data_IF_874556113092
#
_entry.id   IF_874556113092
#
_cell.length_a   1.000
_cell.length_b   1.000
_cell.length_c   1.000
_cell.angle_alpha   90.00
_cell.angle_beta   90.00
_cell.angle_gamma   90.00
#
_symmetry.space_group_name_H-M   'P 1'
#
loop_
_entity.id
_entity.type
_entity.pdbx_description
1 polymer ?
#
# COMPACT_ATOMS: atom_id res chain seq x y z
N UNK A 1 7.01 15.65 -25.58
CA UNK A 1 7.45 15.71 -24.01
C UNK A 1 8.03 14.41 -23.90
N UNK A 2 9.24 14.96 -23.31
CA UNK A 2 10.27 13.59 -23.15
C UNK A 2 9.87 12.22 -22.32
N UNK A 3 9.69 11.29 -23.24
CA UNK A 3 8.76 10.13 -22.35
C UNK A 3 9.73 9.45 -21.35
N UNK A 4 10.13 10.35 -20.39
CA UNK A 4 10.84 9.84 -19.23
C UNK A 4 10.57 8.26 -17.97
N UNK A 5 11.03 7.30 -18.27
CA UNK A 5 10.82 6.29 -17.75
C UNK A 5 10.75 6.14 -15.96
N UNK A 6 10.12 6.10 -15.59
CA UNK A 6 9.66 5.67 -14.08
C UNK A 6 11.03 5.09 -13.25
N UNK A 7 11.88 4.44 -13.67
CA UNK A 7 13.19 4.26 -13.48
C UNK A 7 13.93 5.76 -13.18
N UNK A 8 14.06 6.44 -14.39
CA UNK A 8 15.22 7.80 -14.40
C UNK A 8 14.13 8.44 -13.32
N UNK A 9 12.98 8.72 -12.78
CA UNK A 9 12.78 9.90 -12.26
C UNK A 9 12.68 9.13 -10.75
N UNK A 10 12.66 7.72 -10.76
CA UNK A 10 12.75 7.51 -9.02
C UNK A 10 14.25 7.01 -9.11
N UNK A 11 15.50 6.99 -10.07
CA UNK A 11 16.88 7.10 -9.72
C UNK A 11 17.21 8.69 -9.25
N UNK A 12 16.33 9.71 -10.12
CA UNK A 12 17.06 11.30 -9.57
C UNK A 12 16.76 11.82 -8.29
N UNK A 13 15.36 10.79 -7.94
CA UNK A 13 15.21 11.09 -6.62
C UNK A 13 15.78 10.99 -5.21
N UNK A 14 15.96 9.50 -5.41
CA UNK A 14 17.25 8.72 -5.04
C UNK A 14 18.43 9.73 -4.82
N UNK A 15 19.20 10.31 -5.52
CA UNK A 15 20.15 11.26 -5.72
C UNK A 15 20.19 12.53 -4.89
N UNK A 16 19.08 13.10 -5.00
CA UNK A 16 18.56 14.21 -3.99
C UNK A 16 18.49 13.59 -2.29
N UNK A 17 17.52 12.38 -2.04
CA UNK A 17 17.22 11.95 -1.05
C UNK A 17 18.49 10.99 -0.07
N UNK A 18 19.28 10.90 -0.88
CA UNK A 18 20.11 9.73 -0.30
C UNK A 18 21.37 10.46 0.67
N UNK A 19 21.72 11.43 -0.15
CA UNK A 19 22.69 12.56 1.19
C UNK A 19 21.97 13.25 2.23
N UNK A 20 20.50 13.39 2.00
CA UNK A 20 20.08 13.98 3.23
C UNK A 20 19.88 12.75 4.53
N UNK A 21 19.98 11.65 3.83
CA UNK A 21 19.56 10.39 4.99
C UNK A 21 21.12 10.49 5.55
N UNK A 22 21.94 10.15 4.97
CA UNK A 22 23.78 10.07 5.45
C UNK A 22 23.65 11.21 6.00
N UNK A 23 23.20 12.28 5.66
CA UNK A 23 23.40 13.59 6.91
C UNK A 23 22.59 13.29 7.93
N UNK A 24 21.36 12.77 8.12
CA UNK A 24 20.66 12.75 9.17
C UNK A 24 21.08 11.43 10.22
N UNK A 25 21.29 10.30 9.64
CA UNK A 25 22.23 9.19 10.63
C UNK A 25 23.37 9.94 11.11
N UNK A 26 24.18 10.40 10.34
CA UNK A 26 25.57 11.23 11.56
C UNK A 26 24.87 11.95 12.61
N UNK A 27 23.65 12.87 12.11
CA UNK A 27 22.98 13.53 13.47
C UNK A 27 22.17 13.03 13.91
N UNK A 28 21.66 11.69 13.92
CA UNK A 28 20.80 10.70 15.07
C UNK A 28 22.05 10.26 15.73
N UNK A 29 23.49 9.84 15.14
CA UNK A 29 24.39 9.38 15.99
C UNK A 29 25.13 10.23 17.27
N UNK A 30 25.31 11.68 16.51
CA UNK A 30 25.30 12.54 17.35
C UNK A 30 24.61 13.11 18.78
N UNK A 31 22.79 13.05 18.47
CA UNK A 31 21.88 13.30 19.21
C UNK A 31 22.43 11.83 20.56
N UNK A 32 22.63 10.88 19.94
CA UNK A 32 22.40 9.79 20.65
C UNK A 32 23.95 9.43 21.81
N UNK A 33 24.61 10.31 20.75
CA UNK A 33 26.03 10.41 22.25
C UNK A 33 25.86 11.83 22.78
N UNK A 34 24.63 12.60 22.35
CA UNK A 34 24.36 13.35 23.52
C UNK A 34 23.73 13.30 24.63
N UNK A 35 22.82 11.89 24.56
CA UNK A 35 21.88 11.88 24.76
C UNK A 35 20.71 11.82 25.08
N UNK A 36 20.62 12.64 23.64
CA UNK A 36 18.83 13.26 23.00
C UNK A 36 18.65 11.96 22.49
N UNK A 37 17.74 11.19 22.86
CA UNK A 37 17.17 10.06 22.37
C UNK A 37 15.69 10.51 21.67
N UNK A 38 15.21 11.63 22.11
CA UNK A 38 14.04 12.46 20.84
C UNK A 38 14.58 12.67 19.52
N UNK A 39 15.42 13.59 19.54
CA UNK A 39 16.56 14.25 18.24
C UNK A 39 16.74 12.84 17.35
N UNK A 40 17.02 11.83 18.49
CA UNK A 40 18.00 10.52 17.68
C UNK A 40 16.99 10.22 17.05
N UNK A 41 15.74 9.45 17.51
CA UNK A 41 14.45 8.80 16.73
C UNK A 41 13.83 9.30 15.55
N UNK A 42 13.89 10.91 16.30
CA UNK A 42 13.22 12.12 14.40
C UNK A 42 14.22 11.77 13.54
N UNK A 43 15.68 11.51 13.74
CA UNK A 43 16.71 11.76 12.44
C UNK A 43 16.55 10.54 11.61
N UNK A 44 16.90 9.44 12.99
CA UNK A 44 16.92 7.94 12.63
C UNK A 44 15.93 7.44 11.49
N UNK A 45 14.43 7.73 11.36
CA UNK A 45 13.54 8.04 10.80
C UNK A 45 13.35 8.39 9.97
N UNK A 46 13.68 7.35 8.43
CA UNK A 46 13.75 7.62 6.96
C UNK A 46 12.86 7.94 6.19
N UNK A 47 11.59 7.83 6.62
CA UNK A 47 10.28 7.99 6.00
C UNK A 47 9.52 7.08 5.04
N UNK A 48 9.45 7.12 3.51
CA UNK A 48 9.60 6.82 2.83
C UNK A 48 10.28 6.60 1.90
N UNK A 49 11.50 6.36 1.88
CA UNK A 49 12.72 6.26 1.29
C UNK A 49 12.67 4.72 1.22
N UNK A 50 12.09 3.57 1.77
CA UNK A 50 12.59 3.05 1.47
C UNK A 50 11.70 2.33 0.06
N UNK A 51 10.38 2.62 0.22
CA UNK A 51 9.24 2.95 -1.40
C UNK A 51 10.29 3.28 -2.40
N UNK A 52 11.36 3.96 -2.54
CA UNK A 52 11.81 4.21 -3.76
C UNK A 52 13.06 2.96 -4.27
N UNK A 53 13.71 2.69 -3.36
CA UNK A 53 14.66 1.55 -3.86
C UNK A 53 13.32 0.25 -4.27
N UNK A 54 12.23 0.08 -3.59
CA UNK A 54 11.15 -0.77 -3.86
C UNK A 54 10.87 -0.81 -5.16
N UNK A 55 10.26 0.60 -5.64
CA UNK A 55 10.37 0.83 -7.07
C UNK A 55 11.42 0.81 -8.21
N UNK A 56 12.48 0.68 -7.55
CA UNK A 56 13.46 -0.21 -8.21
C UNK A 56 13.81 -1.07 -8.47
N UNK A 57 13.13 -2.13 -7.77
CA UNK A 57 13.22 -3.72 -7.58
C UNK A 57 14.31 -3.80 -6.95
N UNK A 58 15.14 -2.75 -6.11
CA UNK A 58 16.11 -3.11 -5.27
C UNK A 58 15.86 -3.46 -3.76
N UNK A 59 15.29 -4.69 -4.05
CA UNK A 59 14.43 -5.24 -3.09
C UNK A 59 15.77 -5.63 -1.93
N UNK A 60 16.86 -6.05 -2.05
CA UNK A 60 17.28 -6.46 -0.32
C UNK A 60 17.85 -4.80 0.40
N UNK A 61 18.06 -3.53 -0.30
CA UNK A 61 17.96 -2.14 0.06
C UNK A 61 16.72 -1.61 0.46
N UNK A 62 15.90 -2.38 -0.28
CA UNK A 62 14.35 -1.55 0.37
C UNK A 62 14.32 -2.39 1.64
N UNK A 63 14.69 -3.39 1.63
CA UNK A 63 14.13 -4.64 2.59
C UNK A 63 14.97 -4.21 3.61
N UNK A 64 16.36 -3.60 3.79
CA UNK A 64 17.40 -3.14 5.11
C UNK A 64 16.70 -1.92 5.69
N UNK A 65 16.06 -1.05 4.76
CA UNK A 65 15.44 0.45 5.29
C UNK A 65 14.18 0.14 5.68
N UNK A 66 13.21 -0.09 5.49
CA UNK A 66 11.45 -1.05 6.27
C UNK A 66 11.90 -1.77 7.20
N UNK A 67 12.98 -2.27 7.23
CA UNK A 67 13.51 -3.01 9.21
C UNK A 67 14.13 -1.76 10.02
N UNK A 68 14.86 -1.24 8.73
CA UNK A 68 15.41 -0.01 9.81
C UNK A 68 14.66 1.16 10.42
N UNK A 69 13.35 1.10 9.49
CA UNK A 69 12.14 2.46 9.82
C UNK A 69 11.40 1.41 10.69
N UNK A 70 10.89 0.21 10.47
CA UNK A 70 10.34 -0.63 11.70
C UNK A 70 10.95 -0.75 13.05
N UNK A 71 12.42 -0.82 12.77
CA UNK A 71 12.81 -1.00 13.96
C UNK A 71 13.01 0.46 15.11
N UNK A 72 13.26 1.70 14.77
CA UNK A 72 12.78 3.15 14.76
C UNK A 72 11.68 2.95 15.44
N UNK A 73 10.92 2.90 14.69
CA UNK A 73 9.16 2.98 15.17
C UNK A 73 9.17 2.07 16.95
N UNK A 74 9.87 0.66 16.93
CA UNK A 74 9.74 0.01 18.06
C UNK A 74 10.41 0.65 18.94
N UNK A 75 11.45 1.42 18.61
CA UNK A 75 12.53 1.50 19.36
C UNK A 75 11.61 3.00 20.20
N UNK A 76 10.91 3.87 19.42
CA UNK A 76 10.61 5.19 19.74
C UNK A 76 9.50 4.84 20.82
N UNK A 77 8.59 3.75 20.78
CA UNK A 77 7.27 3.15 21.48
C UNK A 77 7.90 3.19 23.24
N UNK A 78 9.14 2.06 22.97
CA UNK A 78 9.70 1.61 23.77
C UNK A 78 10.70 2.67 24.43
N UNK A 79 10.45 3.62 23.94
CA UNK A 79 11.38 4.73 24.66
C UNK A 79 10.06 5.69 25.62
N UNK A 80 8.92 6.24 24.43
CA UNK A 80 8.23 6.94 25.40
C UNK A 80 7.30 5.91 26.54
N UNK A 81 7.09 4.99 26.30
CA UNK A 81 6.67 3.40 27.18
C UNK A 81 7.43 3.77 28.39
N UNK A 82 8.90 4.26 28.53
CA UNK A 82 9.35 4.30 29.71
C UNK A 82 9.79 5.54 30.08
N UNK A 83 9.44 6.40 29.45
CA UNK A 83 10.07 7.64 30.12
C UNK A 83 9.12 8.88 30.01
N UNK A 84 7.92 8.63 29.13
CA UNK A 84 7.06 9.79 28.96
C UNK A 84 5.06 8.99 28.52
N UNK A 85 5.16 7.96 29.12
CA UNK A 85 3.71 7.42 28.78
C UNK A 85 2.66 8.20 28.15
N UNK A 86 2.86 9.00 28.79
CA UNK A 86 1.54 10.25 28.53
C UNK A 86 1.38 10.44 26.79
N UNK A 87 2.49 10.20 25.90
CA UNK A 87 2.22 10.51 24.66
C UNK A 87 2.05 9.07 23.58
N UNK A 88 1.71 7.89 24.73
CA UNK A 88 1.17 6.89 23.74
C UNK A 88 0.46 6.87 23.60
N UNK A 89 -0.81 7.92 23.74
CA UNK A 89 -2.08 7.98 23.04
C UNK A 89 -1.98 8.67 22.11
N UNK A 90 -0.66 9.84 21.93
CA UNK A 90 -0.70 10.45 20.55
C UNK A 90 -0.30 9.64 19.43
N UNK A 91 0.29 8.45 20.10
CA UNK A 91 0.98 7.45 19.09
C UNK A 91 -0.21 6.42 18.73
N UNK A 92 -0.82 6.22 19.43
CA UNK A 92 -1.83 5.37 19.21
C UNK A 92 -2.68 5.77 17.72
N UNK A 93 -2.75 7.28 18.14
CA UNK A 93 -3.68 8.11 16.77
C UNK A 93 -2.70 8.10 15.29
N UNK A 94 -1.58 7.07 15.70
CA UNK A 94 -0.43 7.07 14.37
C UNK A 94 -0.24 5.65 13.82
N UNK A 95 -1.29 5.13 14.36
CA UNK A 95 -0.88 3.39 14.44
C UNK A 95 -1.45 3.07 13.09
N UNK A 96 -2.62 3.27 12.19
CA UNK A 96 -2.49 3.32 11.14
C UNK A 96 -1.77 3.78 10.00
N UNK A 97 -0.97 4.28 10.03
CA UNK A 97 0.31 5.00 9.36
C UNK A 97 1.42 3.98 9.78
N UNK A 98 2.12 4.03 10.96
CA UNK A 98 2.95 3.16 11.50
C UNK A 98 2.98 2.14 11.18
N UNK A 99 1.78 0.82 11.31
CA UNK A 99 1.55 -0.67 11.01
C UNK A 99 2.14 -1.04 9.98
N UNK A 100 2.05 -0.43 8.65
CA UNK A 100 2.38 -0.38 7.43
C UNK A 100 3.54 -0.89 7.02
N UNK A 101 4.53 0.21 8.05
CA UNK A 101 5.65 -0.18 8.20
C UNK A 101 6.17 -1.69 8.41
N UNK A 102 5.42 -1.94 9.81
CA UNK A 102 6.20 -3.37 10.40
C UNK A 102 5.88 -4.63 8.85
N UNK A 103 4.45 -4.60 8.46
CA UNK A 103 3.94 -5.51 7.36
C UNK A 103 5.31 -5.36 5.96
N UNK A 104 5.19 -4.45 5.67
CA UNK A 104 5.98 -3.75 4.54
C UNK A 104 7.98 -4.28 4.62
N UNK A 105 8.16 -4.14 6.05
CA UNK A 105 9.41 -5.05 6.64
C UNK A 105 9.77 -6.59 6.86
N UNK A 106 8.10 -6.86 6.26
CA UNK A 106 8.31 -8.31 6.86
C UNK A 106 8.11 -8.95 8.49
N UNK A 107 7.58 -8.35 9.41
CA UNK A 107 7.43 -7.93 11.10
C UNK A 107 6.04 -8.16 10.95
N UNK A 108 5.61 -9.38 10.78
CA UNK A 108 4.02 -9.48 10.48
C UNK A 108 3.56 -9.46 11.59
N UNK A 109 3.96 -10.00 13.08
CA UNK A 109 3.60 -10.01 14.11
C UNK A 109 2.77 -8.76 14.92
N UNK A 110 4.39 -7.88 15.06
CA UNK A 110 4.20 -6.63 15.52
C UNK A 110 3.12 -6.14 14.34
N UNK A 111 3.32 -6.07 13.15
CA UNK A 111 2.59 -5.82 12.37
C UNK A 111 1.11 -5.79 12.61
N UNK A 112 0.47 -7.03 12.66
CA UNK A 112 -1.32 -7.50 12.88
C UNK A 112 -0.95 -6.68 14.32
N UNK A 113 -0.39 -6.93 15.42
CA UNK A 113 -1.03 -6.05 16.61
C UNK A 113 -1.22 -4.68 16.41
N UNK A 114 -0.36 -3.98 15.81
CA UNK A 114 -0.24 -2.68 15.37
C UNK A 114 -1.86 -2.39 14.78
N UNK A 115 -2.03 -3.00 13.81
CA UNK A 115 -3.22 -2.68 13.04
C UNK A 115 -4.28 -3.01 13.70
N UNK A 116 -4.52 -4.38 14.85
CA UNK A 116 -5.70 -4.31 15.93
C UNK A 116 -5.67 -3.30 16.88
N UNK A 117 -4.47 -2.61 17.33
CA UNK A 117 -4.65 -1.52 18.17
C UNK A 117 -5.29 -0.05 17.35
N UNK A 118 -4.79 0.02 16.05
CA UNK A 118 -4.98 0.66 15.42
C UNK A 118 -6.72 0.53 14.58
N UNK A 119 -7.23 -0.40 14.84
CA UNK A 119 -8.82 -0.36 14.29
C UNK A 119 -9.25 -0.09 15.78
N UNK A 120 -9.00 -0.62 16.75
CA UNK A 120 -9.60 0.23 18.03
C UNK A 120 -9.74 1.65 18.38
N UNK A 121 -8.73 1.93 17.98
CA UNK A 121 -8.25 3.18 18.34
C UNK A 121 -9.09 4.07 17.39
N UNK A 122 -9.72 3.70 15.67
CA UNK A 122 -10.23 4.52 15.01
C UNK A 122 -12.13 3.83 15.62
N UNK A 123 -12.24 2.82 16.10
CA UNK A 123 -13.45 2.70 16.32
C UNK A 123 -14.10 3.43 18.04
N UNK A 124 -13.20 3.83 18.75
CA UNK A 124 -13.23 4.88 19.87
C UNK A 124 -13.70 6.24 19.18
N UNK A 125 -13.52 6.44 17.84
CA UNK A 125 -13.59 8.00 18.07
C UNK A 125 -14.89 8.50 18.22
N UNK A 126 -15.06 10.11 18.29
CA UNK A 126 -16.43 10.46 18.43
C UNK A 126 -16.99 10.43 17.25
N UNK A 127 -16.37 11.15 16.76
CA UNK A 127 -16.40 11.64 14.72
C UNK A 127 -17.00 10.15 14.02
N UNK A 128 -16.96 9.13 14.30
CA UNK A 128 -16.52 7.55 13.68
C UNK A 128 -14.76 7.67 13.19
N UNK A 129 -15.43 6.74 12.54
CA UNK A 129 -13.34 6.39 12.53
C UNK A 129 -13.14 7.12 10.98
N UNK A 130 -11.55 6.93 10.66
CA UNK A 130 -11.28 8.02 9.29
C UNK A 130 -10.93 6.93 8.74
N UNK A 131 -11.95 7.09 7.43
CA UNK A 131 -12.29 6.56 6.13
C UNK A 131 -11.06 6.11 5.46
N UNK A 132 -10.04 7.20 5.45
CA UNK A 132 -8.57 7.05 4.91
C UNK A 132 -7.89 5.79 5.94
N UNK A 133 -8.14 6.07 7.16
CA UNK A 133 -7.43 4.93 7.88
C UNK A 133 -8.03 3.51 7.74
N UNK A 134 -8.76 3.51 7.60
CA UNK A 134 -9.66 1.67 7.59
C UNK A 134 -9.38 1.58 6.09
N UNK A 135 -9.16 1.59 5.20
CA UNK A 135 -9.07 1.75 4.10
C UNK A 135 -7.37 1.01 4.23
N UNK A 136 -6.39 1.92 4.68
CA UNK A 136 -5.03 1.49 5.07
C UNK A 136 -5.23 0.14 5.63
N UNK A 137 -5.74 0.35 6.79
CA UNK A 137 -6.10 -1.14 7.37
C UNK A 137 -6.39 -2.15 7.26
N UNK A 138 -7.52 -1.99 6.52
CA UNK A 138 -7.99 -3.40 5.78
C UNK A 138 -6.92 -3.92 4.60
N UNK A 139 -6.57 -3.21 3.71
CA UNK A 139 -5.20 -3.36 2.74
C UNK A 139 -4.14 -4.47 3.28
N UNK A 140 -3.80 -3.64 4.69
CA UNK A 140 -2.57 -4.23 5.37
C UNK A 140 -2.70 -5.39 5.94
N UNK A 141 -3.83 -5.48 6.53
CA UNK A 141 -4.78 -6.90 7.38
C UNK A 141 -4.75 -7.90 6.32
N UNK A 142 -5.38 -7.40 4.79
CA UNK A 142 -5.33 -8.49 4.03
C UNK A 142 -4.25 -9.26 3.42
N UNK A 143 -3.02 -7.89 3.41
CA UNK A 143 -1.62 -8.33 3.33
C UNK A 143 -1.09 -9.24 4.19
N UNK A 144 -1.25 -8.89 5.71
CA UNK A 144 -0.80 -9.83 6.34
C UNK A 144 -1.42 -11.16 7.15
N UNK A 145 -2.71 -11.10 5.97
CA UNK A 145 -3.49 -11.98 6.40
C UNK A 145 -4.60 -12.50 7.36
N UNK A 146 -5.35 -11.20 7.84
CA UNK A 146 -5.88 -11.20 8.64
C UNK A 146 -7.06 -10.77 8.06
N UNK A 147 -8.12 -11.68 7.48
CA UNK A 147 -9.35 -11.65 7.34
C UNK A 147 -10.19 -11.07 7.30
N UNK A 148 -10.47 -10.52 9.10
CA UNK A 148 -11.37 -10.30 9.61
C UNK A 148 -11.73 -8.59 9.36
N UNK A 149 -9.77 -8.59 9.94
CA UNK A 149 -9.86 -6.77 9.69
C UNK A 149 -9.86 -6.40 8.47
N UNK A 150 -9.45 -7.22 7.12
CA UNK A 150 -9.68 -6.71 5.90
C UNK A 150 -10.76 -6.42 5.29
N UNK A 151 -11.94 -6.30 6.01
CA UNK A 151 -13.24 -6.00 5.81
C UNK A 151 -13.36 -4.87 5.99
N UNK A 152 -12.38 -4.00 6.88
CA UNK A 152 -12.36 -2.60 7.11
C UNK A 152 -12.53 -1.79 5.63
N UNK A 153 -11.84 -2.10 4.70
CA UNK A 153 -12.22 -2.02 3.22
C UNK A 153 -13.52 -1.14 3.14
N UNK A 154 -14.41 -2.19 3.32
CA UNK A 154 -15.49 -1.53 3.36
C UNK A 154 -16.08 -0.62 4.19
N UNK A 155 -15.71 -0.08 5.30
CA UNK A 155 -16.27 1.60 5.63
C UNK A 155 -15.68 2.31 5.13
N UNK A 156 -14.85 2.53 4.27
CA UNK A 156 -14.15 3.48 2.73
C UNK A 156 -15.22 3.39 2.11
N UNK A 157 -15.41 2.55 1.47
CA UNK A 157 -16.70 2.49 0.31
C UNK A 157 -17.52 2.79 0.49
N UNK A 158 -18.41 2.56 1.98
CA UNK A 158 -19.66 3.47 2.22
C UNK A 158 -19.00 4.89 2.56
N UNK A 159 -18.54 4.93 2.74
CA UNK A 159 -17.99 6.50 3.31
C UNK A 159 -18.13 7.24 2.09
N UNK A 160 -17.14 6.60 1.06
CA UNK A 160 -17.05 7.26 0.03
C UNK A 160 -18.24 7.49 -0.86
N UNK A 161 -19.54 6.14 -1.25
CA UNK A 161 -20.78 6.49 -1.54
C UNK A 161 -21.63 7.01 -0.40
N UNK A 162 -21.41 7.84 0.62
CA UNK A 162 -22.56 8.39 1.24
C UNK A 162 -22.00 10.13 0.93
N UNK A 163 -20.82 10.18 0.82
CA UNK A 163 -20.46 11.81 0.06
C UNK A 163 -21.06 11.86 -1.57
N UNK A 164 -21.37 10.74 -1.94
CA UNK A 164 -21.92 11.36 -3.07
C UNK A 164 -23.73 10.95 -3.08
N UNK A 165 -24.34 10.77 -1.96
CA UNK A 165 -25.81 10.56 -1.96
C UNK A 165 -26.85 11.81 -2.62
N UNK A 166 -25.75 12.63 -3.04
CA UNK A 166 -26.44 13.89 -3.29
C UNK A 166 -26.49 14.18 -5.04
N UNK A 167 -25.23 13.36 -5.36
CA UNK A 167 -24.65 13.77 -6.37
C UNK A 167 -25.83 12.95 -8.17
N UNK A 168 -25.56 13.36 -8.82
CA UNK A 168 -26.39 12.97 -9.90
C UNK A 168 -26.62 11.06 -10.53
N UNK A 169 -27.63 10.60 -10.54
CA UNK A 169 -27.47 9.28 -10.38
C UNK A 169 -26.45 8.67 -11.45
N UNK A 170 -26.12 8.98 -12.38
CA UNK A 170 -25.07 8.36 -13.32
C UNK A 170 -23.50 8.73 -12.76
N UNK A 171 -23.61 9.21 -11.60
CA UNK A 171 -22.30 9.69 -10.83
C UNK A 171 -22.15 8.71 -9.90
N UNK A 172 -23.24 8.69 -9.19
CA UNK A 172 -23.07 7.76 -7.85
C UNK A 172 -22.91 6.58 -8.39
N UNK A 173 -23.91 5.66 -9.50
CA UNK A 173 -23.31 4.21 -10.20
C UNK A 173 -22.07 4.19 -10.47
N UNK A 174 -21.41 4.79 -11.20
CA UNK A 174 -19.78 5.04 -11.91
C UNK A 174 -19.51 4.75 -10.43
N UNK A 175 -19.43 5.53 -9.13
CA UNK A 175 -18.81 5.27 -8.11
C UNK A 175 -18.97 4.44 -7.62
N UNK A 176 -19.71 3.12 -7.36
CA UNK A 176 -19.95 1.81 -6.99
C UNK A 176 -19.07 1.05 -7.43
N UNK A 177 -19.07 1.32 -9.02
CA UNK A 177 -18.07 0.45 -9.93
C UNK A 177 -17.03 0.95 -9.54
N UNK A 178 -16.61 1.88 -9.45
CA UNK A 178 -15.09 2.22 -8.87
C UNK A 178 -14.09 1.92 -7.61
N UNK A 179 -15.80 2.06 -6.89
CA UNK A 179 -15.33 1.58 -5.21
C UNK A 179 -14.93 0.33 -5.19
N UNK A 180 -15.44 -0.91 -6.83
CA UNK A 180 -15.35 -2.08 -6.05
C UNK A 180 -13.79 -2.79 -6.09
N UNK A 181 -12.99 -1.51 -5.97
CA UNK A 181 -11.43 -2.12 -6.70
C UNK A 181 -10.64 -2.27 -5.12
N UNK A 182 -10.72 -1.45 -4.09
CA UNK A 182 -10.83 -1.80 -3.01
C UNK A 182 -11.02 -3.05 -2.06
N UNK A 183 -12.32 -3.83 -2.45
CA UNK A 183 -12.58 -4.92 -2.08
C UNK A 183 -11.83 -6.24 -2.74
N UNK A 184 -11.80 -5.58 -3.84
CA UNK A 184 -10.99 -6.94 -5.49
C UNK A 184 -9.88 -6.73 -4.70
N UNK A 185 -9.11 -5.77 -4.39
CA UNK A 185 -7.18 -5.37 -3.82
C UNK A 185 -7.24 -6.48 -2.04
N UNK A 186 -8.24 -6.35 -1.24
CA UNK A 186 -8.06 -7.03 -0.15
C UNK A 186 -8.22 -8.74 -0.38
N UNK A 187 -9.17 -9.00 -1.39
CA UNK A 187 -9.58 -10.34 -1.51
C UNK A 187 -7.97 -10.68 -2.32
N UNK A 188 -7.62 -10.18 -3.26
CA UNK A 188 -6.41 -10.27 -4.06
C UNK A 188 -5.36 -11.02 -3.19
N UNK A 189 -4.93 -9.87 -2.34
CA UNK A 189 -4.09 -10.42 -1.12
C UNK A 189 -4.18 -11.32 -0.06
N UNK A 190 -5.54 -11.65 0.07
CA UNK A 190 -5.91 -12.83 0.59
C UNK A 190 -5.83 -14.32 0.39
N UNK A 191 -5.80 -14.13 -1.06
CA UNK A 191 -5.61 -15.48 -1.77
C UNK A 191 -7.26 -15.71 -2.51
N UNK A 192 -8.15 -14.63 -2.15
CA UNK A 192 -9.69 -15.26 -2.44
C UNK A 192 -9.99 -14.61 -4.14
N UNK A 193 -9.55 -15.44 -5.17
CA UNK A 193 -9.21 -14.92 -6.41
C UNK A 193 -10.54 -15.05 -7.06
N UNK A 194 -11.09 -15.57 -6.89
CA UNK A 194 -12.83 -15.72 -7.53
C UNK A 194 -13.59 -14.46 -6.78
N UNK A 195 -13.41 -13.92 -5.71
CA UNK A 195 -13.94 -13.01 -5.04
C UNK A 195 -13.48 -12.03 -6.09
N UNK A 196 -12.19 -11.98 -5.67
CA UNK A 196 -11.27 -10.48 -6.39
C UNK A 196 -12.01 -10.67 -7.78
N UNK A 197 -11.56 -11.49 -8.69
CA UNK A 197 -12.03 -11.49 -10.40
C UNK A 197 -13.37 -10.90 -10.26
N UNK A 198 -14.61 -11.05 -9.51
CA UNK A 198 -16.11 -10.55 -9.40
C UNK A 198 -16.13 -9.25 -9.02
N UNK A 199 -15.02 -8.79 -8.45
CA UNK A 199 -15.01 -7.16 -7.95
C UNK A 199 -14.78 -6.71 -9.37
N UNK A 200 -13.50 -7.04 -9.61
CA UNK A 200 -12.65 -6.49 -11.20
C UNK A 200 -13.18 -6.35 -12.12
N UNK A 201 -14.25 -7.34 -12.00
CA UNK A 201 -15.21 -7.21 -13.83
C UNK A 201 -16.20 -6.28 -13.23
N UNK A 202 -16.79 -6.04 -11.87
CA UNK A 202 -17.29 -4.59 -11.83
C UNK A 202 -16.39 -2.98 -11.83
N UNK A 203 -15.07 -3.61 -11.51
CA UNK A 203 -14.52 -2.28 -11.42
C UNK A 203 -14.22 -1.81 -13.51
N UNK A 204 -13.92 -2.80 -14.15
CA UNK A 204 -13.85 -3.06 -15.48
C UNK A 204 -15.47 -2.69 -16.57
N UNK A 205 -16.56 -3.14 -15.86
CA UNK A 205 -17.31 -2.40 -16.19
C UNK A 205 -17.71 -0.87 -16.00
N UNK A 206 -17.17 0.13 -14.75
CA UNK A 206 -16.95 1.03 -14.59
C UNK A 206 -16.92 1.70 -15.62
N UNK A 207 -15.50 1.37 -16.16
CA UNK A 207 -14.85 1.58 -17.25
C UNK A 207 -15.55 2.13 -18.59
N UNK A 208 -16.50 1.14 -19.03
CA UNK A 208 -17.14 0.94 -20.51
C UNK A 208 -18.47 1.79 -19.92
N UNK A 209 -18.83 2.23 -19.10
CA UNK A 209 -20.10 2.44 -18.74
C UNK A 209 -19.67 4.23 -18.72
N UNK A 210 -18.54 4.78 -18.05
CA UNK A 210 -18.00 6.03 -17.99
C UNK A 210 -17.46 6.95 -19.04
N UNK A 211 -17.07 5.50 -20.11
CA UNK A 211 -16.93 5.69 -21.80
C UNK A 211 -18.38 6.22 -22.54
N UNK A 212 -19.18 5.24 -22.68
CA UNK A 212 -20.47 5.70 -23.17
C UNK A 212 -21.17 6.34 -22.52
N UNK A 213 -21.28 6.85 -21.41
CA UNK A 213 -22.45 7.98 -20.74
C UNK A 213 -22.00 9.62 -20.71
N UNK A 214 -20.28 9.37 -20.96
CA UNK A 214 -19.53 10.36 -20.77
C UNK A 214 -19.82 10.76 -19.53
N UNK A 215 -19.68 10.38 -18.83
CA UNK A 215 -20.17 10.94 -17.10
C UNK A 215 -19.09 11.78 -16.57
N UNK A 216 -19.64 13.30 -16.65
CA UNK A 216 -19.04 14.55 -16.22
C UNK A 216 -19.50 15.12 -14.81
N UNK A 217 -18.73 15.35 -13.52
CA UNK A 217 -19.38 15.99 -12.91
C UNK A 217 -19.09 14.90 -11.75
N UNK A 218 -17.71 14.28 -11.93
CA UNK A 218 -17.28 13.22 -10.61
C UNK A 218 -16.51 13.62 -9.63
N UNK A 219 -16.83 13.52 -7.76
CA UNK A 219 -15.79 14.04 -7.42
C UNK A 219 -14.28 13.52 -7.49
N UNK A 220 -14.04 12.43 -8.18
CA UNK A 220 -12.52 11.45 -8.25
C UNK A 220 -12.57 12.47 -9.70
N UNK A 221 -11.40 12.82 -9.71
CA UNK A 221 -10.70 13.50 -11.02
C UNK A 221 -10.24 12.01 -11.99
N UNK A 222 -10.21 12.66 -13.53
CA UNK A 222 -10.43 11.65 -14.59
C UNK A 222 -9.35 10.85 -14.66
N UNK A 223 -8.09 11.51 -13.76
CA UNK A 223 -6.63 11.13 -13.86
C UNK A 223 -6.74 9.93 -12.64
N UNK A 224 -7.02 9.85 -11.83
CA UNK A 224 -7.54 9.18 -10.17
C UNK A 224 -8.24 7.81 -11.08
N UNK A 225 -9.33 8.08 -11.88
CA UNK A 225 -10.54 7.08 -12.25
C UNK A 225 -9.49 6.41 -13.74
N UNK A 226 -8.51 7.07 -14.04
CA UNK A 226 -7.78 6.08 -15.32
C UNK A 226 -6.46 5.06 -14.77
N UNK A 227 -6.11 5.82 -13.17
CA UNK A 227 -5.20 5.48 -12.22
C UNK A 227 -5.96 4.02 -11.96
N UNK A 228 -7.62 3.65 -11.62
CA UNK A 228 -7.89 2.87 -10.80
C UNK A 228 -8.33 1.36 -12.01
N UNK A 229 -8.86 1.87 -13.15
CA UNK A 229 -8.40 0.76 -14.49
C UNK A 229 -7.77 0.54 -14.68
N UNK A 230 -6.68 1.12 -14.85
CA UNK A 230 -5.19 0.50 -15.16
C UNK A 230 -4.94 -0.31 -14.01
N UNK A 231 -4.51 -0.40 -12.52
CA UNK A 231 -4.65 -1.26 -11.82
C UNK A 231 -5.49 -2.59 -11.66
N UNK A 232 -6.80 -2.00 -11.64
CA UNK A 232 -8.03 -3.50 -11.89
C UNK A 232 -7.43 -4.11 -13.19
N UNK A 233 -7.18 -3.47 -14.44
CA UNK A 233 -6.60 -4.32 -15.58
C UNK A 233 -5.23 -5.22 -15.36
N UNK A 234 -4.03 -4.83 -14.76
CA UNK A 234 -3.18 -5.84 -14.14
C UNK A 234 -3.68 -6.20 -13.39
N UNK A 235 -4.73 -6.36 -12.11
CA UNK A 235 -4.91 -7.61 -11.05
C UNK A 235 -5.52 -8.37 -12.10
N UNK A 236 -6.48 -8.24 -13.22
CA UNK A 236 -7.35 -9.18 -13.35
C UNK A 236 -6.46 -10.02 -14.02
N UNK A 237 -5.65 -8.92 -15.04
CA UNK A 237 -4.80 -10.16 -16.18
C UNK A 237 -3.87 -11.21 -14.79
N UNK A 238 -3.30 -10.36 -14.09
CA UNK A 238 -2.60 -11.27 -12.97
C UNK A 238 -3.49 -12.50 -12.59
N UNK A 239 -4.79 -12.60 -12.38
CA UNK A 239 -6.00 -13.81 -12.06
C UNK A 239 -5.31 -14.43 -13.24
N UNK A 240 -5.85 -14.12 -14.17
CA UNK A 240 -5.75 -14.75 -15.69
C UNK A 240 -4.72 -15.57 -15.60
N UNK A 241 -3.02 -14.95 -15.57
CA UNK A 241 -2.41 -15.57 -15.41
C UNK A 241 -2.19 -16.94 -14.31
N UNK A 242 -3.04 -16.89 -13.38
CA UNK A 242 -2.79 -18.60 -12.44
C UNK A 242 -4.10 -19.29 -12.78
N UNK A 243 -4.91 -18.49 -13.46
CA UNK A 243 -5.97 -19.91 -14.28
C UNK A 243 -5.46 -20.57 -15.20
N UNK A 244 -4.32 -20.08 -16.50
CA UNK A 244 -4.66 -20.37 -18.01
C UNK A 244 -3.15 -20.92 -18.17
N UNK A 245 -1.84 -20.96 -17.15
CA UNK A 245 -0.56 -21.38 -16.90
C UNK A 245 0.49 -21.59 -18.44
N UNK A 246 -0.57 -20.79 -19.39
CA UNK A 246 0.06 -21.82 -20.51
C UNK A 246 0.80 -20.35 -21.73
N UNK A 247 0.68 -18.84 -21.30
CA UNK A 247 1.65 -18.09 -22.28
C UNK A 247 1.83 -16.42 -21.50
N UNK A 248 2.50 -16.86 -19.94
CA UNK A 248 2.58 -15.87 -18.84
C UNK A 248 3.92 -15.09 -19.52
N UNK A 249 4.75 -15.05 -20.47
CA UNK A 249 5.25 -14.21 -20.98
C UNK A 249 4.93 -12.71 -21.08
N UNK A 250 4.07 -13.20 -22.12
CA UNK A 250 3.57 -12.12 -23.26
C UNK A 250 2.42 -11.13 -22.08
N UNK A 251 1.94 -12.09 -21.36
CA UNK A 251 0.95 -11.53 -19.82
C UNK A 251 1.39 -10.36 -19.25
N UNK A 252 2.35 -10.97 -18.50
CA UNK A 252 3.60 -10.41 -17.62
C UNK A 252 4.06 -9.55 -18.28
N UNK A 253 4.70 -8.91 -19.55
CA UNK A 253 4.75 -7.57 -19.74
C UNK A 253 4.10 -7.02 -20.04
N UNK A 254 3.17 -7.38 -20.63
CA UNK A 254 1.38 -6.06 -20.47
C UNK A 254 1.28 -6.09 -19.04
N UNK A 255 1.09 -6.90 -18.26
CA UNK A 255 0.88 -6.15 -16.75
C UNK A 255 1.65 -5.50 -16.50
N UNK A 256 3.30 -5.75 -16.50
CA UNK A 256 4.10 -4.80 -15.88
C UNK A 256 4.12 -3.19 -16.48
N UNK A 257 3.61 -3.39 -18.00
CA UNK A 257 3.99 -2.12 -18.77
C UNK A 257 2.68 -1.20 -18.37
N UNK A 258 1.49 -1.29 -17.82
CA UNK A 258 0.02 -1.18 -17.01
C UNK A 258 0.52 -0.74 -16.27
N UNK A 259 1.15 -1.65 -14.82
CA UNK A 259 0.76 -1.03 -13.66
C UNK A 259 2.06 0.06 -13.43
N UNK A 260 3.13 0.06 -14.11
CA UNK A 260 4.29 1.11 -13.86
C UNK A 260 3.54 2.21 -14.68
N UNK A 261 2.34 2.73 -15.90
CA UNK A 261 2.04 3.39 -16.08
C UNK A 261 1.00 3.96 -15.17
N UNK A 262 0.67 3.41 -13.98
CA UNK A 262 -0.42 3.63 -13.21
C UNK A 262 0.93 4.28 -11.93
N UNK A 263 2.23 3.50 -11.68
CA UNK A 263 2.77 3.62 -10.65
C UNK A 263 3.56 5.82 -11.25
N UNK A 264 3.50 5.25 -12.70
CA UNK A 264 4.05 7.28 -13.06
C UNK A 264 3.03 8.10 -12.76
N UNK A 265 1.49 7.61 -13.05
CA UNK A 265 0.43 8.62 -12.42
C UNK A 265 0.66 9.06 -11.39
N UNK A 266 0.87 8.08 -10.33
CA UNK A 266 0.49 8.35 -8.44
C UNK A 266 2.03 8.92 -8.31
N UNK A 267 3.22 8.84 -8.91
CA UNK A 267 4.15 9.65 -8.90
C UNK A 267 3.80 11.21 -9.11
N UNK A 268 3.40 11.15 -10.37
CA UNK A 268 2.88 12.93 -10.39
C UNK A 268 1.99 13.51 -9.71
N UNK A 269 1.10 13.21 -9.07
CA UNK A 269 0.25 13.12 -7.96
C UNK A 269 1.31 13.83 -6.73
N UNK A 270 2.59 13.10 -6.43
CA UNK A 270 3.14 13.09 -4.59
C UNK A 270 2.44 11.79 -4.42
N UNK A 271 1.37 11.33 -4.38
CA UNK A 271 1.08 9.94 -3.67
C UNK A 271 2.17 9.13 -3.75
N UNK A 272 3.46 9.25 -4.11
CA UNK A 272 4.48 8.23 -4.65
C UNK A 272 4.28 6.68 -3.43
N UNK A 273 3.91 6.61 -2.28
CA UNK A 273 4.30 5.56 -1.09
C UNK A 273 3.57 4.60 -1.17
N UNK A 274 2.31 4.39 -0.27
CA UNK A 274 1.79 3.32 -0.40
C UNK A 274 0.97 2.70 -1.94
N UNK A 275 0.39 3.15 -2.72
CA UNK A 275 0.28 3.07 -4.11
C UNK A 275 1.29 2.35 -4.86
N UNK A 276 2.27 3.20 -4.82
CA UNK A 276 3.46 2.37 -5.55
C UNK A 276 3.74 1.24 -4.68
N UNK A 277 4.10 1.36 -4.33
CA UNK A 277 4.43 -0.15 -3.36
C UNK A 277 3.32 -1.32 -3.56
N UNK A 278 2.27 -1.00 -3.42
CA UNK A 278 1.47 -1.86 -3.61
C UNK A 278 1.44 -2.43 -5.39
N UNK A 279 1.51 -1.70 -6.46
CA UNK A 279 1.01 -2.00 -7.49
C UNK A 279 2.72 -2.22 -8.11
N UNK A 280 3.86 -2.39 -7.43
CA UNK A 280 4.82 -2.93 -7.33
C UNK A 280 5.11 -4.15 -7.12
N UNK A 281 4.57 -4.68 -5.96
CA UNK A 281 3.97 -5.62 -5.34
C UNK A 281 3.31 -6.52 -6.16
N UNK A 282 2.28 -5.82 -6.50
CA UNK A 282 1.58 -7.13 -7.91
C UNK A 282 2.47 -7.18 -8.98
N UNK A 283 3.30 -6.39 -9.17
CA UNK A 283 4.07 -6.83 -10.74
C UNK A 283 5.60 -8.06 -10.08
N UNK A 284 5.59 -8.35 -8.75
CA UNK A 284 6.26 -9.16 -8.00
C UNK A 284 5.26 -10.14 -8.28
N UNK A 285 4.26 -10.42 -7.59
CA UNK A 285 3.26 -11.65 -7.60
C UNK A 285 3.22 -11.82 -9.21
N UNK A 286 3.19 -11.25 -10.12
CA UNK A 286 3.26 -11.86 -11.60
C UNK A 286 4.04 -12.17 -11.84
N UNK A 287 5.50 -11.72 -11.38
CA UNK A 287 6.55 -12.86 -11.60
C UNK A 287 6.99 -13.96 -11.04
N UNK A 288 6.63 -14.04 -9.71
CA UNK A 288 6.59 -15.04 -8.56
C UNK A 288 5.42 -16.43 -9.59
N UNK A 289 4.02 -15.68 -10.24
CA UNK A 289 3.47 -16.62 -11.01
C UNK A 289 4.13 -17.05 -12.29
N UNK A 290 4.70 -16.22 -13.30
CA UNK A 290 5.16 -16.81 -14.64
C UNK A 290 6.63 -17.51 -14.15
N UNK A 291 7.45 -17.55 -13.05
CA UNK A 291 8.33 -18.39 -12.66
C UNK A 291 7.71 -20.02 -12.07
N UNK A 292 6.30 -20.20 -11.94
CA UNK A 292 5.62 -21.43 -11.09
C UNK A 292 5.73 -20.88 -10.02
N UNK A 293 5.79 -19.74 -9.03
CA UNK A 293 5.71 -19.86 -7.63
C UNK A 293 4.43 -19.50 -7.22
N UNK A 294 4.31 -19.88 -6.18
CA UNK A 294 2.92 -19.15 -5.48
C UNK A 294 2.96 -17.60 -5.55
N UNK A 295 2.21 -17.01 -5.71
CA UNK A 295 2.31 -15.48 -4.97
C UNK A 295 2.56 -15.19 -3.86
N UNK A 296 3.58 -14.06 -3.24
CA UNK A 296 3.56 -13.87 -2.00
C UNK A 296 3.73 -12.39 -1.77
N UNK A 297 2.02 -12.44 -0.43
CA UNK A 297 1.76 -10.67 -0.18
C UNK A 297 2.95 -10.41 0.69
N UNK A 298 3.75 -11.25 1.63
CA UNK A 298 4.90 -10.81 2.46
C UNK A 298 6.05 -11.02 1.74
N UNK A 299 6.71 -10.79 0.59
CA UNK A 299 8.23 -11.14 0.42
C UNK A 299 9.28 -10.64 1.32
N UNK A 300 9.28 -10.17 2.15
CA UNK A 300 10.20 -9.83 3.34
C UNK A 300 9.80 -10.70 4.95
N UNK A 301 8.32 -11.04 4.52
CA UNK A 301 8.25 -12.33 5.99
C UNK A 301 8.93 -13.59 6.05
N UNK A 302 9.87 -13.75 7.03
CA UNK A 302 10.65 -14.62 7.05
C UNK A 302 9.60 -15.77 7.12
N UNK A 303 9.62 -17.26 6.03
CA UNK A 303 8.92 -18.41 6.17
C UNK A 303 9.62 -19.00 7.37
N UNK A 304 8.64 -18.93 8.48
CA UNK A 304 8.90 -19.57 9.81
C UNK A 304 8.87 -21.44 9.31
N UNK A 305 9.97 -21.57 9.25
CA UNK A 305 10.38 -22.97 9.05
C UNK A 305 9.85 -23.80 10.12
N UNK A 306 8.87 -23.67 10.61
CA UNK A 306 8.47 -23.84 11.93
C UNK A 306 6.77 -25.37 11.43
N UNK A 307 7.05 -25.51 10.00
CA UNK A 307 6.02 -26.36 9.67
C UNK A 307 6.98 -27.08 8.57
N UNK A 308 7.68 -28.22 9.27
CA UNK A 308 8.58 -29.63 8.33
C UNK A 308 7.45 -29.90 7.68
N UNK A 309 7.99 -30.97 6.51
CA UNK A 309 7.06 -31.78 5.79
C UNK A 309 5.94 -32.93 6.82
#
# INVERSE_FOLDING_TARGET
MLNESLEKLVRARIEVVRPIIDRNFALAEEARQAGDMKAYLAKRYIGHCPDLYWMLEEYDVAKHYYRLAAGVRLEERIWYEAHDPTYLPLMDRGLAVDAPVFIQAGMLDQGKEWLERAYRWEMEQKDGPNHYHMRNIGLFAAQAGMKELAGCVQYYVDAQLHMLRRSAEKTRRAAIYIHHIEPAEAQFLLGEFEESKRNLEQVLEGERFCQEQKVTGYHIPASERNFIFKKAKGLYKIIGMLENGKDGQSAYKEITAGLEKAMMWAWRQGDVTSECYRLRLYTLMAKDILQGRKPNPNPFAEISSALGD
#
